data_IF_288261952036
#
_entry.id   IF_288261952036
#
_cell.length_a   1.000
_cell.length_b   1.000
_cell.length_c   1.000
_cell.angle_alpha   90.00
_cell.angle_beta   90.00
_cell.angle_gamma   90.00
#
_symmetry.space_group_name_H-M   'P 1'
#
loop_
_entity.id
_entity.type
_entity.pdbx_description
1 polymer ?
#
# COMPACT_ATOMS: atom_id res chain seq x y z
N UNK A 1 25.64 -12.10 -28.97
CA UNK A 1 24.15 -13.09 -29.68
C UNK A 1 23.79 -12.97 -27.90
N UNK A 2 22.45 -12.32 -28.27
CA UNK A 2 21.74 -12.41 -27.11
C UNK A 2 20.71 -13.60 -27.39
N UNK A 3 21.07 -14.66 -26.37
CA UNK A 3 20.02 -15.58 -26.76
C UNK A 3 18.38 -14.72 -26.43
N UNK A 4 17.75 -15.44 -27.74
CA UNK A 4 16.18 -14.96 -28.12
C UNK A 4 15.55 -15.37 -27.20
N UNK A 5 14.36 -14.78 -26.72
CA UNK A 5 13.65 -14.76 -25.48
C UNK A 5 12.69 -15.76 -25.34
N UNK A 6 12.09 -16.70 -27.09
CA UNK A 6 11.56 -17.72 -26.94
C UNK A 6 11.81 -18.98 -26.97
N UNK A 7 12.35 -19.37 -25.82
CA UNK A 7 12.22 -20.94 -24.90
C UNK A 7 10.93 -21.49 -25.21
N UNK A 8 10.13 -20.81 -26.07
CA UNK A 8 8.57 -21.71 -26.34
C UNK A 8 8.07 -21.36 -27.63
N UNK A 9 7.51 -22.60 -28.36
CA UNK A 9 7.59 -22.27 -29.71
C UNK A 9 5.78 -21.77 -29.51
N UNK A 10 5.61 -20.73 -29.62
CA UNK A 10 4.07 -19.84 -29.38
C UNK A 10 3.19 -20.03 -30.91
N UNK A 11 3.81 -20.58 -32.22
CA UNK A 11 3.98 -20.21 -33.12
C UNK A 11 2.78 -21.42 -33.03
N UNK A 12 2.72 -22.83 -32.49
CA UNK A 12 1.98 -23.93 -32.31
C UNK A 12 1.31 -24.23 -30.86
N UNK A 13 2.37 -23.68 -29.86
CA UNK A 13 2.23 -23.64 -28.61
C UNK A 13 1.02 -22.62 -27.88
N UNK A 14 0.59 -22.98 -27.03
CA UNK A 14 -0.50 -22.01 -26.02
C UNK A 14 0.37 -20.75 -26.06
N UNK A 15 -0.16 -19.04 -26.18
CA UNK A 15 0.36 -17.96 -25.72
C UNK A 15 0.33 -17.80 -24.54
N UNK A 16 1.35 -17.52 -23.43
CA UNK A 16 0.93 -17.47 -22.44
C UNK A 16 -0.59 -16.17 -21.98
N UNK A 17 -0.92 -15.99 -20.81
CA UNK A 17 -2.42 -14.74 -20.66
C UNK A 17 -1.45 -13.86 -20.26
N UNK A 18 -2.17 -12.67 -20.69
CA UNK A 18 -1.86 -11.19 -19.79
C UNK A 18 -2.02 -11.78 -18.62
N UNK A 19 -1.11 -11.41 -17.96
CA UNK A 19 -1.02 -11.04 -16.43
C UNK A 19 -2.20 -10.64 -15.79
N UNK A 20 -3.02 -10.91 -14.75
CA UNK A 20 -3.99 -10.17 -14.09
C UNK A 20 -3.72 -9.58 -13.02
N UNK A 21 -2.80 -8.90 -12.92
CA UNK A 21 -1.89 -8.02 -11.76
C UNK A 21 -1.65 -6.21 -12.84
N UNK A 22 -2.32 -6.57 -13.94
CA UNK A 22 -1.99 -5.55 -15.20
C UNK A 22 -3.57 -4.76 -14.87
N UNK A 23 -3.72 -3.53 -14.75
CA UNK A 23 -5.05 -2.88 -15.41
C UNK A 23 -4.66 -2.24 -16.56
N UNK A 24 -5.41 -2.42 -17.95
CA UNK A 24 -5.26 -1.57 -18.69
C UNK A 24 -6.26 -0.76 -19.22
N UNK A 25 -6.01 0.62 -19.16
CA UNK A 25 -6.40 1.84 -18.68
C UNK A 25 -6.42 2.42 -20.71
N UNK A 26 -7.41 2.90 -21.24
CA UNK A 26 -8.03 3.65 -22.15
C UNK A 26 -7.44 4.72 -22.17
N UNK A 27 -6.77 5.59 -22.53
CA UNK A 27 -5.94 6.88 -22.14
C UNK A 27 -5.72 7.77 -23.89
N UNK A 28 -6.76 9.34 -24.12
CA UNK A 28 -6.26 10.01 -25.25
C UNK A 28 -5.26 10.80 -24.55
N UNK A 29 -3.97 10.62 -25.40
CA UNK A 29 -3.12 11.79 -25.22
C UNK A 29 -2.67 12.38 -26.63
N UNK A 30 -2.47 13.80 -26.76
CA UNK A 30 -2.38 14.48 -28.31
C UNK A 30 -3.23 14.59 -29.46
N UNK A 31 -4.22 13.64 -29.01
CA UNK A 31 -5.36 12.98 -30.35
C UNK A 31 -4.76 11.28 -30.45
N UNK A 32 -3.86 10.96 -30.11
CA UNK A 32 -3.47 9.72 -30.14
C UNK A 32 -4.49 9.04 -29.00
N UNK A 33 -5.58 8.11 -28.83
CA UNK A 33 -6.28 6.92 -28.50
C UNK A 33 -5.14 5.66 -27.92
N UNK A 34 -4.64 5.76 -26.85
CA UNK A 34 -3.74 4.76 -26.54
C UNK A 34 -4.46 3.42 -25.23
N UNK A 35 -3.74 2.67 -25.14
CA UNK A 35 -4.11 1.45 -23.73
C UNK A 35 -2.63 1.41 -23.08
N UNK A 36 -2.70 1.86 -22.09
CA UNK A 36 -2.13 2.12 -20.76
C UNK A 36 -1.64 1.12 -20.44
N UNK A 37 -0.75 0.17 -19.69
CA UNK A 37 -0.53 -0.83 -19.07
C UNK A 37 -0.06 -0.28 -17.60
N UNK A 38 -0.95 -0.05 -16.48
CA UNK A 38 -0.98 0.20 -15.37
C UNK A 38 -0.10 -1.29 -14.64
N UNK A 39 1.03 -1.15 -14.20
CA UNK A 39 1.83 -2.29 -13.01
C UNK A 39 1.87 -1.77 -12.30
N UNK A 40 0.71 -1.73 -10.81
CA UNK A 40 1.18 -1.18 -9.32
C UNK A 40 2.61 -2.36 -9.17
N UNK A 41 2.67 -3.50 -9.28
CA UNK A 41 3.88 -4.33 -8.90
C UNK A 41 5.35 -3.83 -9.30
N UNK A 42 5.12 -2.78 -10.36
CA UNK A 42 6.55 -2.05 -10.89
C UNK A 42 7.44 -3.04 -11.87
N UNK A 43 7.07 -4.49 -12.54
CA UNK A 43 7.54 -5.12 -13.05
C UNK A 43 7.53 -5.10 -14.43
N UNK A 44 6.68 -4.31 -14.96
CA UNK A 44 6.76 -3.21 -16.16
C UNK A 44 7.26 -1.48 -16.14
N UNK A 45 7.65 -1.76 -17.30
CA UNK A 45 8.24 0.02 -17.63
C UNK A 45 6.92 1.06 -17.75
N UNK A 46 6.95 1.82 -16.61
CA UNK A 46 6.14 2.97 -16.16
C UNK A 46 5.26 3.57 -17.43
N UNK A 47 6.31 3.50 -18.81
CA UNK A 47 5.72 4.26 -19.95
C UNK A 47 5.12 3.08 -20.89
N UNK A 48 4.83 1.92 -20.41
CA UNK A 48 4.46 0.93 -21.36
C UNK A 48 3.13 1.56 -21.72
N UNK A 49 2.47 1.60 -23.29
CA UNK A 49 1.26 1.89 -23.76
C UNK A 49 1.63 1.33 -25.27
N UNK A 50 0.25 0.73 -25.67
CA UNK A 50 0.01 0.58 -26.97
C UNK A 50 -1.17 1.28 -27.77
N UNK A 51 -1.27 1.40 -28.91
CA UNK A 51 -2.45 1.73 -29.67
C UNK A 51 -3.51 0.85 -29.10
N UNK A 52 -4.48 1.83 -29.13
CA UNK A 52 -5.72 1.41 -28.64
C UNK A 52 -6.23 -0.01 -29.89
N UNK A 53 -5.90 0.37 -31.30
CA UNK A 53 -6.40 -0.62 -32.34
C UNK A 53 -6.26 -1.91 -32.12
N UNK A 54 -5.07 -2.17 -31.39
CA UNK A 54 -4.97 -3.44 -30.30
C UNK A 54 -5.85 -3.83 -29.53
N UNK A 55 -6.59 -3.28 -29.22
CA UNK A 55 -7.74 -3.93 -28.14
C UNK A 55 -8.34 -5.51 -28.68
N UNK A 56 -8.71 -6.04 -29.87
CA UNK A 56 -9.37 -7.25 -30.07
C UNK A 56 -8.22 -8.19 -30.35
N UNK A 57 -6.79 -7.75 -30.40
CA UNK A 57 -5.73 -8.87 -30.01
C UNK A 57 -5.58 -9.39 -28.73
N UNK A 58 -5.51 -7.88 -27.95
CA UNK A 58 -5.72 -8.38 -26.44
C UNK A 58 -6.43 -9.47 -26.07
N UNK A 59 -7.56 -9.40 -26.30
CA UNK A 59 -8.78 -10.61 -26.17
C UNK A 59 -8.86 -11.35 -26.20
N UNK A 60 -7.88 -11.81 -27.59
CA UNK A 60 -7.59 -13.30 -27.84
C UNK A 60 -6.31 -14.24 -26.71
N UNK A 61 -5.29 -12.88 -25.82
CA UNK A 61 -4.47 -13.55 -25.09
C UNK A 61 -4.70 -13.98 -23.74
N UNK A 62 -5.82 -15.37 -24.02
CA UNK A 62 -6.24 -16.00 -22.80
C UNK A 62 -5.46 -17.13 -22.43
N UNK A 63 -4.29 -17.48 -22.75
CA UNK A 63 -3.28 -18.51 -22.56
C UNK A 63 -3.76 -19.59 -22.69
N UNK A 64 -4.93 -19.52 -23.87
CA UNK A 64 -5.59 -20.97 -24.40
C UNK A 64 -5.06 -21.36 -25.60
N UNK A 65 -4.82 -20.49 -26.71
CA UNK A 65 -4.47 -20.71 -28.15
C UNK A 65 -3.21 -20.17 -28.51
N UNK A 66 -2.71 -20.97 -29.67
CA UNK A 66 -1.37 -20.31 -30.40
C UNK A 66 -1.44 -19.40 -31.34
N UNK A 67 -0.79 -18.79 -31.65
CA UNK A 67 -0.35 -17.59 -32.81
C UNK A 67 -0.92 -18.23 -34.28
N UNK A 68 -0.79 -19.57 -34.49
CA UNK A 68 -1.89 -19.96 -35.49
C UNK A 68 -2.81 -19.66 -35.65
N UNK A 69 -3.93 -20.02 -34.26
CA UNK A 69 -5.07 -20.71 -33.89
C UNK A 69 -5.30 -18.93 -34.14
N UNK A 70 -4.47 -18.08 -33.74
CA UNK A 70 -5.41 -16.78 -33.74
C UNK A 70 -4.94 -15.84 -34.89
N UNK A 71 -4.25 -16.34 -35.69
CA UNK A 71 -4.02 -16.14 -37.23
C UNK A 71 -5.87 -16.85 -37.78
N UNK A 72 -5.75 -17.88 -37.61
CA UNK A 72 -7.10 -18.37 -38.58
C UNK A 72 -7.97 -17.69 -37.72
N UNK A 73 -8.38 -17.44 -36.49
CA UNK A 73 -9.58 -16.06 -35.88
C UNK A 73 -9.17 -14.76 -36.51
N UNK A 74 -8.73 -14.66 -36.65
CA UNK A 74 -8.24 -13.16 -37.32
C UNK A 74 -8.58 -13.38 -38.93
N UNK A 75 -8.56 -14.33 -39.60
CA UNK A 75 -8.72 -14.52 -41.31
C UNK A 75 -8.12 -14.17 -41.61
N UNK A 76 -6.20 -14.24 -41.24
CA UNK A 76 -5.29 -13.98 -41.95
C UNK A 76 -5.28 -12.09 -41.94
N UNK A 77 -6.47 -11.61 -41.54
CA UNK A 77 -6.21 -10.05 -41.46
C UNK A 77 -4.61 -9.26 -41.29
N UNK A 78 -4.43 -10.30 -40.12
CA UNK A 78 -2.80 -9.79 -39.46
C UNK A 78 -1.61 -11.40 -39.88
N UNK A 79 -0.77 -11.10 -40.11
CA UNK A 79 0.24 -12.00 -40.65
C UNK A 79 0.53 -12.84 -39.34
N UNK A 80 1.11 -14.00 -39.83
CA UNK A 80 1.83 -14.40 -38.35
C UNK A 80 2.68 -13.78 -37.70
N UNK A 81 3.72 -13.58 -38.66
CA UNK A 81 5.22 -12.99 -38.62
C UNK A 81 4.80 -11.60 -37.77
N UNK A 82 3.50 -10.68 -38.21
CA UNK A 82 3.14 -9.49 -36.64
C UNK A 82 2.57 -9.92 -35.73
N UNK A 83 1.74 -11.01 -35.63
CA UNK A 83 1.58 -11.49 -34.30
C UNK A 83 2.51 -12.00 -33.61
N UNK A 84 3.60 -13.08 -34.12
CA UNK A 84 4.61 -13.11 -33.47
C UNK A 84 5.50 -11.63 -32.93
N UNK A 85 5.75 -10.81 -33.87
CA UNK A 85 6.53 -9.88 -33.06
C UNK A 85 5.63 -8.76 -31.89
N UNK A 86 4.14 -9.11 -32.40
CA UNK A 86 3.12 -8.58 -30.99
C UNK A 86 3.27 -9.09 -29.87
N UNK A 87 3.65 -10.79 -29.63
CA UNK A 87 3.55 -11.44 -28.71
C UNK A 87 5.01 -11.40 -27.78
N UNK A 88 5.86 -11.24 -28.73
CA UNK A 88 7.45 -10.99 -28.42
C UNK A 88 7.12 -9.77 -27.75
N UNK A 89 6.71 -8.70 -28.81
CA UNK A 89 6.61 -7.11 -27.48
C UNK A 89 6.25 -7.39 -26.10
N UNK A 90 5.18 -7.65 -26.21
CA UNK A 90 4.15 -8.24 -24.57
C UNK A 90 4.91 -8.96 -23.91
N UNK A 91 5.61 -9.77 -24.22
CA UNK A 91 6.70 -10.53 -23.14
C UNK A 91 7.69 -10.16 -22.62
N UNK A 92 8.74 -9.36 -23.97
CA UNK A 92 9.81 -8.69 -23.39
C UNK A 92 9.42 -7.36 -22.86
N UNK A 93 8.26 -6.95 -22.50
CA UNK A 93 8.29 -6.18 -21.20
C UNK A 93 7.04 -6.56 -20.42
N UNK A 94 7.25 -7.67 -20.01
CA UNK A 94 6.57 -8.88 -18.89
C UNK A 94 5.48 -8.58 -18.96
N UNK A 95 4.51 -8.28 -19.58
CA UNK A 95 2.75 -8.11 -19.83
C UNK A 95 2.14 -9.38 -20.14
N UNK A 96 3.33 -10.60 -19.93
CA UNK A 96 2.65 -12.01 -20.28
C UNK A 96 2.93 -12.50 -19.28
N UNK A 97 2.13 -13.52 -18.50
CA UNK A 97 2.33 -14.53 -17.49
C UNK A 97 3.52 -15.73 -18.59
N UNK A 98 4.63 -14.93 -18.35
CA UNK A 98 5.77 -16.12 -18.90
C UNK A 98 6.55 -16.05 -17.84
N UNK A 99 7.34 -16.84 -18.43
CA UNK A 99 9.17 -17.62 -17.80
C UNK A 99 9.50 -16.40 -17.75
N UNK A 100 9.42 -15.35 -19.05
CA UNK A 100 10.60 -14.15 -18.71
C UNK A 100 9.77 -12.96 -17.65
N UNK A 101 8.60 -13.30 -17.42
CA UNK A 101 7.75 -12.76 -16.46
C UNK A 101 8.85 -12.82 -15.20
N UNK A 102 8.54 -14.39 -15.10
CA UNK A 102 8.81 -14.91 -13.60
C UNK A 102 10.29 -15.01 -13.07
N UNK A 103 11.14 -14.56 -14.09
CA UNK A 103 12.80 -14.70 -14.02
C UNK A 103 12.55 -12.82 -13.50
N UNK A 104 11.86 -11.86 -14.51
CA UNK A 104 12.27 -10.70 -14.25
C UNK A 104 11.67 -10.33 -12.71
N UNK A 105 10.24 -10.85 -12.25
CA UNK A 105 10.10 -10.49 -11.23
C UNK A 105 11.08 -10.97 -9.94
N UNK A 106 11.28 -12.43 -10.24
CA UNK A 106 12.23 -13.21 -9.05
C UNK A 106 13.34 -12.14 -9.20
N UNK A 107 14.19 -12.04 -10.45
CA UNK A 107 15.18 -10.34 -10.23
C UNK A 107 14.93 -9.38 -9.47
N UNK A 108 13.89 -8.51 -9.68
CA UNK A 108 13.32 -7.16 -8.67
C UNK A 108 13.51 -7.47 -7.57
N UNK A 109 12.81 -8.65 -7.12
CA UNK A 109 12.57 -8.91 -5.86
C UNK A 109 13.42 -8.96 -5.33
N UNK A 110 14.49 -9.95 -5.92
CA UNK A 110 15.72 -10.66 -5.02
C UNK A 110 16.89 -9.32 -4.52
N UNK A 111 16.71 -8.75 -6.02
CA UNK A 111 17.52 -6.88 -6.03
C UNK A 111 17.58 -6.56 -5.14
N UNK A 112 15.87 -6.43 -4.10
CA UNK A 112 15.50 -5.16 -3.49
C UNK A 112 15.66 -6.25 -2.14
N UNK A 113 15.68 -7.32 -2.09
CA UNK A 113 15.71 -7.91 -0.57
C UNK A 113 17.41 -8.05 0.02
N UNK A 114 18.02 -7.83 -1.44
CA UNK A 114 19.30 -8.02 -0.62
C UNK A 114 19.73 -6.71 -0.77
N UNK A 115 18.94 -5.16 -0.70
CA UNK A 115 19.44 -3.85 -0.28
C UNK A 115 19.34 -3.85 1.13
N UNK A 116 20.92 -2.95 2.11
CA UNK A 116 20.51 -2.63 3.04
C UNK A 116 19.39 -0.96 3.12
N UNK A 117 19.31 -0.48 1.83
CA UNK A 117 18.25 0.58 2.25
C UNK A 117 16.66 0.52 1.47
N UNK A 118 15.78 1.10 1.98
CA UNK A 118 14.43 0.81 1.30
C UNK A 118 14.96 2.66 0.87
N UNK A 119 14.96 2.68 -1.21
CA UNK A 119 14.73 3.87 -1.63
C UNK A 119 13.38 4.00 -1.36
N UNK A 120 13.02 5.57 -1.64
CA UNK A 120 11.35 5.96 -1.86
C UNK A 120 11.09 5.11 -3.47
N UNK A 121 9.26 5.19 -2.60
CA UNK A 121 8.91 4.36 -3.91
C UNK A 121 7.74 5.90 -4.49
N UNK A 122 7.54 6.80 -3.62
CA UNK A 122 6.91 8.14 -4.03
C UNK A 122 7.70 9.16 -5.01
N UNK A 123 8.98 9.03 -4.53
CA UNK A 123 9.93 10.46 -5.51
C UNK A 123 9.80 10.38 -6.17
N UNK A 124 9.40 11.65 -7.05
CA UNK A 124 9.41 11.80 -8.60
C UNK A 124 7.54 11.62 -8.31
N UNK A 125 7.30 11.17 -8.02
CA UNK A 125 5.81 10.48 -8.61
C UNK A 125 4.16 11.46 -7.61
N UNK A 126 4.47 11.62 -6.10
CA UNK A 126 3.80 12.10 -5.44
C UNK A 126 4.68 13.68 -4.76
N UNK A 127 6.03 13.15 -4.72
CA UNK A 127 6.81 14.56 -4.18
C UNK A 127 7.73 14.57 -4.81
N UNK A 128 8.76 16.08 -5.02
CA UNK A 128 9.97 16.05 -5.50
C UNK A 128 10.78 14.91 -5.28
N UNK A 129 11.88 14.38 -5.66
CA UNK A 129 13.10 13.77 -5.51
C UNK A 129 14.29 14.49 -5.53
N UNK A 130 13.89 15.92 -5.80
CA UNK A 130 14.98 16.56 -5.26
C UNK A 130 14.94 17.33 -3.91
N UNK A 131 15.71 17.51 -2.59
CA UNK A 131 15.78 17.89 -1.66
C UNK A 131 15.34 18.74 -1.13
N UNK A 132 15.40 20.15 -1.98
CA UNK A 132 15.09 21.64 -1.49
C UNK A 132 13.70 21.51 -2.26
N UNK A 133 12.96 21.26 -3.05
CA UNK A 133 11.72 21.25 -3.34
C UNK A 133 11.21 20.28 -2.87
N UNK A 134 11.36 18.81 -2.17
CA UNK A 134 10.73 18.10 -1.83
C UNK A 134 10.71 19.16 0.16
N UNK A 135 11.45 19.05 0.44
CA UNK A 135 11.64 20.49 1.66
C UNK A 135 10.50 21.39 1.75
N UNK A 136 10.62 22.41 0.50
CA UNK A 136 9.60 23.02 0.06
C UNK A 136 8.36 22.52 -0.01
N UNK A 137 7.97 21.60 -0.28
CA UNK A 137 6.23 21.86 -0.76
C UNK A 137 6.24 20.74 0.72
N UNK A 138 6.86 19.64 1.45
CA UNK A 138 6.22 19.98 3.25
C UNK A 138 6.50 20.56 3.86
N UNK A 139 6.84 21.88 3.74
CA UNK A 139 7.30 22.94 4.70
C UNK A 139 5.90 23.53 4.41
N UNK A 140 5.09 23.76 2.78
CA UNK A 140 4.26 24.68 2.55
C UNK A 140 2.81 24.02 2.66
N UNK A 141 2.74 22.76 2.49
CA UNK A 141 1.94 21.27 3.65
C UNK A 141 1.56 21.44 4.91
N UNK A 142 2.62 21.69 5.64
CA UNK A 142 2.57 22.01 7.37
C UNK A 142 2.12 23.54 7.34
N UNK A 143 1.92 24.73 6.56
CA UNK A 143 1.97 25.63 6.75
C UNK A 143 0.08 26.22 6.82
N UNK A 144 0.01 24.93 6.28
CA UNK A 144 -1.60 25.37 6.09
C UNK A 144 -2.48 25.14 7.88
N UNK A 145 -2.23 25.12 8.19
CA UNK A 145 -2.08 24.45 9.88
C UNK A 145 -1.23 25.50 10.74
N UNK A 146 -1.68 25.94 11.53
CA UNK A 146 -1.74 27.24 12.34
C UNK A 146 -1.73 26.79 14.36
N UNK A 147 -2.37 25.48 14.07
CA UNK A 147 -2.58 24.63 15.53
C UNK A 147 -1.69 24.86 16.27
N UNK A 148 -1.15 25.11 17.93
CA UNK A 148 -0.12 25.06 18.57
C UNK A 148 0.04 23.41 18.77
N UNK A 149 1.05 23.06 18.81
CA UNK A 149 1.68 21.69 19.11
C UNK A 149 1.31 20.93 20.82
N UNK A 150 1.36 19.63 20.66
CA UNK A 150 0.62 19.41 21.57
C UNK A 150 2.20 19.46 22.85
N UNK A 151 1.58 19.58 24.18
CA UNK A 151 2.75 19.05 24.89
C UNK A 151 3.22 17.86 24.93
N UNK A 152 2.16 16.82 25.31
CA UNK A 152 2.26 15.19 25.23
C UNK A 152 1.53 14.64 24.35
N UNK A 153 1.82 13.47 23.50
CA UNK A 153 1.05 12.73 22.90
C UNK A 153 1.77 11.11 22.78
N UNK A 154 1.27 9.94 22.88
CA UNK A 154 2.15 8.63 22.29
C UNK A 154 1.93 8.01 21.20
N UNK A 155 0.50 8.90 20.23
CA UNK A 155 0.14 7.70 19.15
C UNK A 155 -0.42 8.76 18.08
N UNK A 156 -0.31 8.81 16.78
CA UNK A 156 -1.19 9.44 15.63
C UNK A 156 -1.77 8.25 14.83
N UNK A 157 -2.69 8.37 14.74
CA UNK A 157 -3.66 7.66 13.46
C UNK A 157 -3.66 8.91 12.28
N UNK A 158 -3.34 8.19 11.32
CA UNK A 158 -3.01 9.43 10.21
C UNK A 158 -3.47 8.86 9.27
N UNK A 159 -3.95 9.35 7.62
CA UNK A 159 -3.96 8.69 6.63
C UNK A 159 -2.77 8.62 5.94
N UNK A 160 -2.73 7.73 4.86
CA UNK A 160 -1.45 7.80 3.88
C UNK A 160 -1.79 7.93 2.42
N UNK A 161 -3.26 8.35 2.41
CA UNK A 161 -3.49 9.01 1.14
C UNK A 161 -3.16 10.00 0.44
N UNK A 162 -2.46 9.87 -1.00
CA UNK A 162 -1.69 10.84 -2.09
C UNK A 162 -1.37 12.32 -1.45
N UNK A 163 -0.57 13.13 -1.64
CA UNK A 163 -0.25 14.24 -0.91
C UNK A 163 -1.45 15.31 -1.47
N UNK A 164 -1.57 15.05 -2.98
CA UNK A 164 -2.18 16.13 -3.75
C UNK A 164 -3.91 16.50 -2.78
N UNK A 165 -4.50 14.68 -2.05
CA UNK A 165 -5.39 15.02 -1.38
C UNK A 165 -5.33 15.31 0.00
N UNK A 166 -5.02 14.49 0.67
CA UNK A 166 -4.48 14.79 1.98
C UNK A 166 -3.94 15.94 2.33
N UNK A 167 -3.34 16.92 1.72
CA UNK A 167 -2.36 18.08 2.63
C UNK A 167 -3.04 18.79 3.51
N UNK A 168 -4.38 18.95 3.66
CA UNK A 168 -4.81 20.06 4.63
C UNK A 168 -5.26 18.67 5.91
N UNK A 169 -5.17 17.43 5.79
CA UNK A 169 -5.08 16.38 6.61
C UNK A 169 -4.28 16.88 7.29
N UNK A 170 -2.77 15.90 6.76
CA UNK A 170 -1.50 15.76 7.43
C UNK A 170 -0.75 17.17 7.70
N UNK A 171 -1.33 18.39 7.42
CA UNK A 171 -1.12 20.01 8.12
C UNK A 171 -1.66 19.85 9.46
N UNK A 172 -2.83 19.43 10.15
CA UNK A 172 -3.66 19.28 10.64
C UNK A 172 -3.47 18.68 12.06
N UNK A 173 -2.95 17.37 11.71
CA UNK A 173 -2.66 16.33 12.10
C UNK A 173 -0.48 16.00 12.70
N UNK A 174 0.39 16.51 11.68
CA UNK A 174 1.57 15.98 12.17
C UNK A 174 1.94 17.34 12.61
N UNK A 175 1.34 18.45 12.71
CA UNK A 175 1.74 20.32 13.01
C UNK A 175 1.82 19.26 14.52
N UNK A 176 0.95 19.13 15.22
CA UNK A 176 0.15 19.09 16.63
C UNK A 176 2.21 18.30 17.03
N UNK A 177 2.55 17.71 16.19
CA UNK A 177 3.64 16.48 17.34
C UNK A 177 5.27 17.44 16.81
N UNK A 178 5.06 18.65 16.06
CA UNK A 178 6.68 19.56 16.30
C UNK A 178 7.26 19.47 17.84
N UNK A 179 6.78 19.60 18.48
CA UNK A 179 7.29 19.76 20.22
C UNK A 179 7.66 18.77 20.78
N UNK A 180 7.52 17.09 19.81
CA UNK A 180 7.28 16.27 20.70
C UNK A 180 9.19 15.62 20.12
N UNK A 181 9.87 14.29 20.89
CA UNK A 181 11.20 14.49 20.85
C UNK A 181 11.18 12.69 21.04
N UNK A 182 10.70 11.66 20.55
CA UNK A 182 10.53 10.44 20.86
C UNK A 182 11.86 10.20 20.28
N UNK A 183 12.68 8.94 21.46
CA UNK A 183 13.92 7.88 20.49
C UNK A 183 13.50 6.91 19.69
N UNK A 184 12.42 6.53 19.92
CA UNK A 184 11.67 5.41 19.22
C UNK A 184 10.78 5.74 18.22
N UNK A 185 10.54 5.52 17.12
CA UNK A 185 9.07 5.67 16.57
C UNK A 185 8.74 4.12 15.72
N UNK A 186 7.59 3.72 16.56
CA UNK A 186 6.83 2.25 15.88
C UNK A 186 5.82 2.92 15.18
N UNK A 187 5.72 2.21 14.05
CA UNK A 187 5.42 2.29 12.55
C UNK A 187 4.26 1.39 12.28
N UNK A 188 3.25 1.45 12.44
CA UNK A 188 1.98 0.35 12.20
C UNK A 188 1.48 0.81 11.10
N UNK A 189 1.32 -0.23 10.12
CA UNK A 189 1.06 0.65 8.80
C UNK A 189 0.41 -0.42 7.49
N UNK A 190 -0.83 -0.27 6.82
CA UNK A 190 -1.49 -1.32 5.90
C UNK A 190 0.14 -1.59 4.76
N UNK A 191 -0.86 -3.13 4.91
CA UNK A 191 -0.07 -3.78 3.85
C UNK A 191 -0.77 -3.85 2.68
N UNK A 192 -0.13 -3.25 1.87
CA UNK A 192 -1.58 -2.84 0.00
C UNK A 192 -0.81 -4.43 -0.75
N UNK A 193 0.28 -4.73 -0.43
CA UNK A 193 0.40 -5.60 -1.48
C UNK A 193 1.15 -7.10 -0.88
N UNK A 194 1.24 -7.17 0.47
CA UNK A 194 1.28 -8.46 0.69
C UNK A 194 0.46 -9.91 0.37
N UNK A 195 -0.62 -9.12 0.08
CA UNK A 195 -1.71 -10.70 -0.64
C UNK A 195 -0.86 -10.99 -2.16
N UNK A 196 0.18 -10.35 -2.64
CA UNK A 196 0.29 -10.91 -3.95
C UNK A 196 1.67 -11.89 -3.92
N UNK A 197 2.08 -12.39 -2.52
CA UNK A 197 2.85 -13.09 -2.38
C UNK A 197 2.30 -14.30 -0.90
N UNK A 198 1.56 -14.90 -0.82
CA UNK A 198 0.41 -15.43 0.01
C UNK A 198 1.51 -16.39 0.29
N UNK A 199 2.34 -17.27 -0.19
CA UNK A 199 3.20 -18.50 0.28
C UNK A 199 4.28 -18.02 0.92
N UNK A 200 5.03 -16.04 1.27
CA UNK A 200 5.38 -15.58 2.32
C UNK A 200 4.51 -15.34 3.33
N UNK A 201 3.37 -14.66 3.65
CA UNK A 201 2.85 -14.16 4.43
C UNK A 201 1.94 -14.45 4.78
N UNK A 202 1.26 -16.01 4.37
CA UNK A 202 -0.29 -16.33 5.09
C UNK A 202 -0.09 -16.45 6.48
N UNK A 203 0.73 -17.08 7.01
CA UNK A 203 1.27 -16.90 8.21
C UNK A 203 1.63 -15.73 9.42
N UNK A 204 2.45 -14.84 8.39
CA UNK A 204 3.02 -14.10 9.26
C UNK A 204 2.37 -12.47 8.97
N UNK A 205 1.21 -12.04 9.42
CA UNK A 205 0.54 -10.63 9.64
C UNK A 205 1.31 -9.46 9.82
N UNK A 206 2.62 -9.86 10.24
CA UNK A 206 3.32 -8.43 10.95
C UNK A 206 4.67 -8.54 10.11
N UNK A 207 5.26 -7.78 9.11
CA UNK A 207 5.91 -8.08 8.16
C UNK A 207 7.31 -6.77 8.54
N UNK A 208 8.02 -6.86 9.11
CA UNK A 208 9.10 -5.86 9.14
C UNK A 208 10.14 -5.61 7.96
N UNK A 209 10.89 -4.76 8.50
CA UNK A 209 12.48 -4.74 7.70
C UNK A 209 13.54 -4.35 8.75
N UNK A 210 14.41 -4.56 7.77
CA UNK A 210 16.00 -3.99 8.46
C UNK A 210 16.62 -3.18 7.56
N UNK A 211 15.81 -2.67 6.87
CA UNK A 211 16.47 -1.84 5.82
C UNK A 211 16.09 -0.26 6.50
N UNK A 212 17.32 0.72 5.99
CA UNK A 212 17.38 2.16 6.11
C UNK A 212 16.70 2.69 5.80
N UNK A 213 15.46 3.73 5.87
CA UNK A 213 14.53 4.25 4.61
C UNK A 213 15.41 5.13 4.46
N UNK A 214 14.79 5.64 3.21
CA UNK A 214 15.27 6.88 2.83
C UNK A 214 14.37 7.86 2.32
N UNK A 215 14.60 9.26 2.58
CA UNK A 215 13.79 9.98 2.01
C UNK A 215 14.89 11.47 0.95
N UNK A 216 14.28 12.16 0.12
CA UNK A 216 15.33 13.21 -0.26
C UNK A 216 15.95 14.41 0.78
N UNK A 217 17.19 13.83 1.28
CA UNK A 217 18.08 14.49 2.17
C UNK A 217 17.71 14.08 4.22
N UNK A 218 17.26 12.73 3.90
CA UNK A 218 17.23 12.26 5.63
C UNK A 218 17.11 10.50 5.08
N UNK A 219 17.92 10.19 6.18
CA UNK A 219 17.49 8.90 6.52
C UNK A 219 17.02 8.52 7.74
N UNK A 220 16.16 7.52 7.73
CA UNK A 220 15.39 6.69 9.18
C UNK A 220 16.04 5.09 9.41
N UNK A 221 17.23 5.41 10.07
CA UNK A 221 17.52 4.11 11.22
C UNK A 221 16.84 3.36 11.76
N UNK A 222 16.83 1.84 11.62
CA UNK A 222 16.02 1.47 12.17
C UNK A 222 16.28 0.56 13.53
N UNK A 223 15.42 0.67 14.32
CA UNK A 223 15.91 -0.21 15.99
C UNK A 223 16.00 -1.29 15.76
N UNK A 224 17.67 -1.90 15.32
CA UNK A 224 17.96 -3.12 15.79
C UNK A 224 17.41 -4.33 16.70
N UNK A 225 17.35 -3.58 18.07
CA UNK A 225 17.26 -4.31 19.37
C UNK A 225 15.88 -4.32 19.43
N UNK A 226 14.52 -3.23 19.14
CA UNK A 226 13.62 -3.74 19.01
C UNK A 226 13.17 -4.71 18.00
N UNK A 227 13.32 -4.77 16.98
CA UNK A 227 13.33 -6.19 15.75
C UNK A 227 13.77 -7.18 15.92
N UNK A 228 14.97 -7.34 16.53
CA UNK A 228 15.60 -8.74 17.21
C UNK A 228 15.21 -8.96 18.60
N UNK A 229 14.30 -8.26 19.47
CA UNK A 229 13.12 -8.80 20.27
C UNK A 229 11.87 -9.57 19.52
N UNK A 230 11.61 -8.92 18.37
CA UNK A 230 10.30 -9.16 17.93
C UNK A 230 10.23 -10.28 17.11
N UNK A 231 11.77 -10.64 16.70
CA UNK A 231 12.10 -12.13 15.44
C UNK A 231 12.44 -13.12 16.32
N UNK A 232 12.24 -13.26 17.58
CA UNK A 232 12.62 -13.97 18.78
C UNK A 232 11.83 -15.05 18.70
N UNK A 233 10.52 -14.52 18.60
CA UNK A 233 9.09 -15.12 18.94
C UNK A 233 8.12 -15.69 17.56
N UNK A 234 8.56 -15.10 16.38
CA UNK A 234 8.30 -15.39 15.32
C UNK A 234 6.97 -16.48 14.81
N UNK A 235 7.40 -17.47 14.84
CA UNK A 235 6.66 -18.31 15.03
C UNK A 235 4.93 -18.39 16.20
N UNK A 236 5.37 -17.63 16.89
CA UNK A 236 4.38 -17.53 18.03
C UNK A 236 3.66 -15.99 17.60
N UNK A 237 4.16 -14.98 17.32
CA UNK A 237 3.48 -13.65 17.21
C UNK A 237 3.35 -13.32 15.53
N UNK A 238 4.05 -14.08 14.77
CA UNK A 238 3.75 -14.14 13.14
C UNK A 238 4.42 -12.93 13.03
N UNK A 239 5.06 -12.98 13.71
CA UNK A 239 6.09 -11.56 12.82
C UNK A 239 7.47 -12.15 11.61
N UNK A 240 7.84 -10.96 10.47
CA UNK A 240 8.50 -11.69 9.80
C UNK A 240 9.62 -10.35 9.05
N UNK A 241 10.93 -10.86 8.88
CA UNK A 241 11.44 -10.00 8.14
C UNK A 241 11.52 -9.89 6.73
N UNK A 242 11.11 -10.62 6.21
CA UNK A 242 10.80 -11.08 4.66
C UNK A 242 10.27 -10.05 4.02
N UNK A 243 10.76 -8.98 3.78
CA UNK A 243 10.66 -7.74 3.86
C UNK A 243 10.03 -6.87 2.49
N UNK A 244 9.71 -7.92 1.91
CA UNK A 244 9.65 -7.90 0.27
C UNK A 244 8.44 -6.93 0.00
N UNK A 245 7.54 -7.09 0.94
CA UNK A 245 5.97 -6.12 0.60
C UNK A 245 6.51 -4.65 0.66
N UNK A 246 7.79 -4.32 1.44
CA UNK A 246 7.98 -2.90 1.86
C UNK A 246 8.23 -2.26 0.11
N UNK A 247 8.95 -3.27 -0.90
CA UNK A 247 9.17 -2.75 -1.61
C UNK A 247 8.81 -1.45 -2.42
N UNK A 248 7.33 -1.36 -2.62
CA UNK A 248 6.16 -0.49 -3.33
C UNK A 248 5.08 -0.04 -2.41
N UNK A 249 5.45 -0.64 -0.95
CA UNK A 249 4.69 0.22 -0.23
C UNK A 249 4.54 1.36 -0.02
N UNK A 250 3.64 2.04 0.24
CA UNK A 250 3.62 3.89 0.55
C UNK A 250 3.23 4.16 1.88
N UNK A 251 2.56 3.50 2.22
CA UNK A 251 1.94 3.76 4.01
C UNK A 251 2.81 4.16 4.62
N UNK A 252 4.16 3.47 5.20
CA UNK A 252 5.10 4.35 5.82
C UNK A 252 6.03 5.47 5.74
N UNK A 253 5.90 5.13 4.16
CA UNK A 253 7.05 6.38 3.49
C UNK A 253 5.97 7.86 3.62
N UNK A 254 4.87 7.34 3.78
CA UNK A 254 3.52 8.92 3.85
C UNK A 254 4.06 9.54 4.85
N UNK A 255 4.11 8.89 6.34
CA UNK A 255 4.39 9.18 7.49
C UNK A 255 5.68 9.81 7.54
N UNK A 256 6.59 9.04 7.60
CA UNK A 256 8.36 9.22 7.29
C UNK A 256 8.39 10.87 6.14
N UNK A 257 7.60 11.45 5.65
CA UNK A 257 7.69 12.61 4.84
C UNK A 257 7.51 13.71 5.59
N UNK A 258 6.53 13.56 6.81
CA UNK A 258 6.25 14.54 7.90
C UNK A 258 7.10 14.76 8.81
N UNK A 259 7.67 13.57 9.15
CA UNK A 259 8.50 13.41 10.54
C UNK A 259 9.92 13.90 10.02
N UNK A 260 10.37 13.90 8.92
CA UNK A 260 11.43 14.69 7.93
C UNK A 260 11.47 15.83 8.38
N UNK A 261 10.41 16.48 8.04
CA UNK A 261 10.05 17.95 8.64
C UNK A 261 9.79 18.52 9.35
N UNK A 262 9.34 17.82 10.55
CA UNK A 262 9.11 17.90 12.24
C UNK A 262 10.28 17.93 13.05
N UNK A 263 10.81 16.73 13.00
CA UNK A 263 11.74 16.38 14.04
C UNK A 263 12.97 16.14 13.47
N UNK A 264 13.69 17.20 13.94
CA UNK A 264 15.52 17.45 13.52
C UNK A 264 16.20 16.70 13.99
N UNK A 265 15.79 16.79 15.56
CA UNK A 265 16.56 15.00 16.19
C UNK A 265 16.56 13.90 15.72
N UNK A 266 17.55 13.23 16.04
CA UNK A 266 17.96 11.54 15.87
C UNK A 266 16.89 10.81 16.99
N UNK A 267 16.02 9.88 15.69
CA UNK A 267 15.42 8.87 16.76
C UNK A 267 15.79 7.68 15.71
N UNK A 268 15.24 6.25 15.97
CA UNK A 268 15.42 5.26 15.20
C UNK A 268 13.43 4.69 15.19
N UNK A 269 13.64 3.91 13.89
CA UNK A 269 12.10 3.75 13.93
C UNK A 269 12.04 2.14 13.81
N UNK A 270 11.00 1.16 13.89
CA UNK A 270 10.44 0.36 14.00
C UNK A 270 9.27 0.01 12.49
N UNK A 271 9.49 -0.17 11.39
CA UNK A 271 8.79 -0.25 10.48
C UNK A 271 8.16 -1.30 10.53
N UNK A 272 6.95 -1.52 10.64
CA UNK A 272 5.66 -2.42 10.34
C UNK A 272 4.70 -2.75 9.87
N UNK A 273 4.62 -3.42 8.23
CA UNK A 273 3.50 -3.29 7.74
C UNK A 273 2.28 -4.34 8.35
N UNK A 274 0.86 -4.23 8.55
CA UNK A 274 0.11 -5.69 9.02
C UNK A 274 -0.93 -5.65 7.67
N UNK A 275 -0.94 -6.53 7.54
CA UNK A 275 -1.77 -7.76 6.66
C UNK A 275 -3.28 -7.36 7.37
N UNK A 276 -3.93 -7.50 6.33
CA UNK A 276 -5.81 -7.80 6.29
C UNK A 276 -5.81 -8.85 7.70
N UNK A 277 -7.11 -8.21 8.36
CA UNK A 277 -7.60 -8.99 9.55
C UNK A 277 -8.96 -9.51 9.70
N UNK A 278 -9.40 -9.90 8.37
CA UNK A 278 -10.66 -10.25 7.95
C UNK A 278 -11.20 -11.68 8.63
N UNK A 279 -10.47 -12.07 8.49
CA UNK A 279 -10.67 -13.51 9.63
C UNK A 279 -10.91 -13.14 10.94
N UNK A 280 -10.68 -12.21 11.52
CA UNK A 280 -11.14 -11.76 12.84
C UNK A 280 -12.96 -11.59 12.37
N UNK A 281 -13.96 -11.00 11.35
CA UNK A 281 -14.84 -11.30 11.37
C UNK A 281 -15.72 -12.54 11.23
N UNK A 282 -15.29 -13.34 11.17
CA UNK A 282 -16.20 -14.74 11.32
C UNK A 282 -15.13 -15.92 12.16
N UNK A 283 -14.07 -15.61 12.51
CA UNK A 283 -12.84 -16.63 13.35
C UNK A 283 -12.05 -15.39 14.45
N UNK A 284 -13.25 -14.70 15.13
CA UNK A 284 -12.81 -13.89 16.05
C UNK A 284 -11.77 -14.31 17.30
N UNK A 285 -11.60 -15.55 17.20
CA UNK A 285 -10.88 -16.38 18.48
C UNK A 285 -9.81 -17.66 17.63
N UNK A 286 -9.48 -17.35 16.11
CA UNK A 286 -8.62 -17.90 15.65
C UNK A 286 -7.39 -17.99 15.90
N UNK A 287 -6.88 -18.52 14.89
CA UNK A 287 -4.59 -18.22 14.92
C UNK A 287 -4.42 -16.85 14.54
N UNK A 288 -5.47 -16.37 13.70
CA UNK A 288 -4.52 -14.25 13.85
C UNK A 288 -5.15 -14.27 15.07
N UNK A 289 -6.61 -14.27 15.85
CA UNK A 289 -6.35 -13.57 16.69
C UNK A 289 -5.23 -13.75 18.24
N UNK A 290 -4.61 -15.24 17.99
CA UNK A 290 -3.60 -15.86 18.82
C UNK A 290 -2.32 -14.75 18.45
N UNK A 291 -1.85 -14.70 17.13
CA UNK A 291 -0.59 -14.16 16.78
C UNK A 291 -0.94 -12.50 17.10
N UNK A 292 -1.90 -11.81 16.98
CA UNK A 292 -2.65 -10.36 17.76
C UNK A 292 -2.13 -10.36 18.86
N UNK A 293 -2.63 -11.28 19.79
CA UNK A 293 -2.64 -11.08 20.94
C UNK A 293 -0.68 -11.06 21.57
N UNK A 294 -0.54 -12.18 21.00
CA UNK A 294 1.23 -12.37 21.27
C UNK A 294 1.87 -11.14 20.88
N UNK A 295 1.81 -10.60 19.35
CA UNK A 295 2.23 -9.82 18.82
C UNK A 295 2.39 -8.59 19.80
N UNK A 296 0.98 -7.59 20.24
CA UNK A 296 0.26 -6.78 20.75
C UNK A 296 1.06 -6.47 22.73
N UNK A 297 1.23 -8.44 22.88
CA UNK A 297 1.91 -8.37 24.06
C UNK A 297 3.64 -7.47 24.38
N UNK A 298 3.85 -8.29 23.09
CA UNK A 298 5.74 -8.06 22.96
C UNK A 298 5.59 -6.14 22.35
N UNK A 299 4.99 -5.46 21.63
CA UNK A 299 5.09 -4.36 21.52
C UNK A 299 4.59 -3.66 22.73
N UNK A 300 3.99 -3.70 23.33
CA UNK A 300 3.57 -2.97 25.09
C UNK A 300 5.08 -3.54 25.76
N UNK A 301 6.00 -4.27 25.59
CA UNK A 301 6.90 -4.39 26.27
C UNK A 301 7.92 -3.69 26.08
N UNK A 302 7.89 -3.23 23.79
CA UNK A 302 8.75 -2.15 23.52
C UNK A 302 8.49 -0.95 23.81
N UNK A 303 7.43 -0.67 24.81
CA UNK A 303 7.11 0.87 24.88
C UNK A 303 7.09 1.45 25.96
N UNK A 304 8.38 2.27 25.98
CA UNK A 304 8.84 3.08 26.95
C UNK A 304 8.57 4.88 26.96
N UNK A 305 9.36 5.60 27.90
CA UNK A 305 8.31 7.19 28.09
C UNK A 305 9.23 7.74 26.48
N UNK A 306 10.25 6.99 25.86
CA UNK A 306 10.77 7.39 24.85
C UNK A 306 10.02 7.39 23.33
N UNK A 307 9.34 5.83 23.66
CA UNK A 307 8.51 5.65 22.31
C UNK A 307 7.48 6.59 21.92
N UNK A 308 7.15 6.79 20.54
CA UNK A 308 5.94 7.19 19.68
C UNK A 308 5.39 6.12 18.53
N UNK A 309 4.38 6.03 18.68
CA UNK A 309 3.72 5.16 18.00
C UNK A 309 3.24 5.87 16.58
N UNK A 310 3.27 5.66 15.31
CA UNK A 310 2.68 5.89 14.22
C UNK A 310 1.38 4.88 13.76
N UNK A 311 0.73 5.09 13.37
CA UNK A 311 -0.40 4.54 12.44
C UNK A 311 -1.04 4.82 11.50
N UNK A 312 -0.78 4.41 10.29
CA UNK A 312 -0.80 4.95 8.97
C UNK A 312 -2.00 3.81 7.86
N UNK A 313 -2.51 4.42 8.10
CA UNK A 313 -4.20 4.29 7.37
C UNK A 313 -5.28 4.90 6.88
N UNK A 314 -5.73 4.49 6.22
CA UNK A 314 -7.24 5.60 5.69
C UNK A 314 -8.57 5.11 5.91
N UNK A 315 -9.32 5.34 5.49
CA UNK A 315 -10.99 5.02 6.21
C UNK A 315 -11.23 4.20 4.79
N UNK A 316 -12.59 4.57 4.35
CA UNK A 316 -13.54 3.76 3.07
C UNK A 316 -13.04 3.80 2.11
N UNK A 317 -12.94 3.06 1.23
CA UNK A 317 -12.82 3.02 -0.12
C UNK A 317 -13.69 2.62 -1.40
N UNK A 318 -15.19 3.40 -1.31
CA UNK A 318 -15.93 3.26 -2.24
C UNK A 318 -16.46 3.65 -3.23
N UNK A 319 -17.28 3.07 -4.08
CA UNK A 319 -18.04 3.21 -5.08
C UNK A 319 -17.01 2.25 -6.53
N UNK A 320 -17.65 2.50 -7.68
CA UNK A 320 -16.69 1.92 -9.02
C UNK A 320 -15.51 1.23 -9.20
N UNK A 321 -14.33 1.87 -9.00
CA UNK A 321 -13.72 1.28 -8.78
C UNK A 321 -13.31 0.61 -7.91
N UNK A 322 -13.62 1.23 -7.09
CA UNK A 322 -13.31 -0.30 -5.88
C UNK A 322 -14.70 -1.89 -5.35
N UNK A 323 -14.71 -1.76 -6.64
CA UNK A 323 -16.09 -2.60 -7.13
C UNK A 323 -17.65 -2.60 -6.88
N UNK A 324 -17.77 -1.74 -6.61
CA UNK A 324 -19.53 -0.75 -5.72
C UNK A 324 -20.01 -1.40 -7.20
N UNK A 325 -21.17 -1.50 -7.28
CA UNK A 325 -22.49 -1.37 -8.27
C UNK A 325 -22.73 0.02 -8.05
N UNK A 326 -22.68 1.05 -6.60
CA UNK A 326 -23.09 1.83 -6.90
C UNK A 326 -22.24 3.18 -6.52
N UNK A 327 -22.23 4.12 -7.17
CA UNK A 327 -21.54 5.49 -7.19
C UNK A 327 -21.17 6.12 -5.81
N UNK A 328 -20.26 6.45 -5.55
CA UNK A 328 -19.96 6.84 -4.46
C UNK A 328 -20.94 8.03 -3.62
N UNK A 329 -20.78 8.57 -4.44
CA UNK A 329 -21.66 10.44 -4.50
C UNK A 329 -23.34 9.51 -3.44
N UNK A 330 -23.88 8.46 -4.26
CA UNK A 330 -25.07 7.74 -3.45
C UNK A 330 -25.03 7.25 -2.19
N UNK A 331 -23.67 6.51 -1.50
CA UNK A 331 -23.00 5.78 -0.92
C UNK A 331 -22.74 6.79 0.63
N UNK A 332 -22.12 7.86 0.01
CA UNK A 332 -21.69 8.96 1.14
C UNK A 332 -22.37 8.93 2.64
N UNK A 333 -23.98 9.37 2.35
CA UNK A 333 -24.39 9.65 3.83
C UNK A 333 -24.50 8.23 4.90
N UNK A 334 -24.56 6.74 4.10
CA UNK A 334 -24.07 5.85 5.07
C UNK A 334 -22.76 5.47 5.13
N UNK A 335 -22.08 5.85 4.35
CA UNK A 335 -20.25 5.71 4.73
C UNK A 335 -19.56 6.76 5.53
N UNK A 336 -20.08 7.85 5.56
CA UNK A 336 -19.94 9.06 6.55
C UNK A 336 -20.35 8.49 8.05
N UNK A 337 -21.24 7.78 8.05
CA UNK A 337 -22.28 7.52 9.59
C UNK A 337 -21.29 6.25 10.16
N UNK A 338 -20.58 5.22 9.00
CA UNK A 338 -20.01 4.36 9.49
C UNK A 338 -18.72 4.46 9.79
N UNK A 339 -17.59 5.60 9.13
CA UNK A 339 -16.53 6.34 9.33
C UNK A 339 -16.64 6.58 10.83
N UNK A 340 -17.17 7.92 10.94
CA UNK A 340 -17.67 8.56 12.72
C UNK A 340 -18.50 7.48 13.62
N UNK A 341 -18.94 6.59 13.14
CA UNK A 341 -18.74 5.33 14.44
C UNK A 341 -17.52 4.48 14.39
N UNK A 342 -16.79 4.14 13.22
CA UNK A 342 -15.06 3.81 13.81
C UNK A 342 -14.37 4.17 14.27
N UNK A 343 -14.14 5.80 14.01
CA UNK A 343 -13.49 7.07 14.82
C UNK A 343 -14.18 7.05 16.03
N UNK A 344 -15.30 6.70 16.28
CA UNK A 344 -15.21 7.35 17.72
C UNK A 344 -15.30 6.13 18.38
N UNK A 345 -15.28 5.00 18.17
CA UNK A 345 -14.81 3.30 18.82
C UNK A 345 -13.43 3.47 18.81
N UNK A 346 -12.83 3.71 17.35
CA UNK A 346 -11.49 3.88 17.87
C UNK A 346 -10.82 5.68 19.12
N UNK A 347 -12.07 6.26 18.91
CA UNK A 347 -11.21 7.69 19.88
C UNK A 347 -11.39 7.07 21.43
N UNK A 348 -12.55 6.17 21.82
CA UNK A 348 -12.70 5.77 22.81
C UNK A 348 -11.84 4.54 23.66
N UNK A 349 -10.79 3.93 22.85
CA UNK A 349 -10.26 2.82 23.20
C UNK A 349 -10.94 2.08 22.93
N UNK A 350 -11.86 1.56 22.31
CA UNK A 350 -12.26 0.47 22.13
C UNK A 350 -12.73 -1.09 21.28
N UNK A 351 -11.28 -1.39 21.21
CA UNK A 351 -11.35 -2.35 20.04
C UNK A 351 -12.23 -3.46 19.56
N UNK A 352 -12.87 -3.55 20.54
CA UNK A 352 -13.95 -4.47 20.77
C UNK A 352 -15.55 -4.13 20.24
N UNK A 353 -15.68 -2.80 20.43
CA UNK A 353 -16.37 -1.85 19.99
C UNK A 353 -16.43 -1.81 17.95
N UNK A 354 -15.09 -1.66 17.63
CA UNK A 354 -14.23 -1.89 15.96
C UNK A 354 -15.14 -2.71 15.25
N UNK A 355 -14.29 -4.15 16.40
CA UNK A 355 -14.54 -5.03 15.95
C UNK A 355 -16.15 -5.66 15.38
N UNK A 356 -17.13 -5.41 16.09
CA UNK A 356 -18.41 -5.91 16.04
C UNK A 356 -18.98 -4.91 15.25
N UNK A 357 -18.35 -3.34 14.95
CA UNK A 357 -19.09 -2.29 13.72
C UNK A 357 -18.77 -3.26 12.85
N UNK A 358 -17.54 -3.50 12.31
CA UNK A 358 -17.01 -4.00 10.98
C UNK A 358 -17.53 -5.24 11.16
N UNK A 359 -17.65 -6.30 11.73
CA UNK A 359 -17.98 -7.69 11.40
C UNK A 359 -19.55 -7.89 11.03
N UNK A 360 -20.36 -6.90 11.03
CA UNK A 360 -21.94 -6.39 11.22
C UNK A 360 -21.88 -6.52 8.83
N UNK A 361 -20.83 -5.87 8.32
CA UNK A 361 -21.07 -6.15 7.28
C UNK A 361 -19.66 -6.76 6.21
N UNK A 362 -18.95 -7.26 7.14
CA UNK A 362 -17.91 -7.63 6.70
C UNK A 362 -16.97 -6.80 6.29
N UNK A 363 -16.90 -5.34 6.68
CA UNK A 363 -15.89 -4.44 6.15
C UNK A 363 -16.54 -4.01 4.92
N UNK A 364 -18.11 -3.81 4.61
CA UNK A 364 -18.13 -3.37 3.01
C UNK A 364 -17.56 -2.46 2.48
N UNK A 365 -17.13 -1.28 3.15
CA UNK A 365 -16.58 -0.08 2.76
C UNK A 365 -14.97 -0.12 2.93
N UNK A 366 -14.68 -1.37 3.02
CA UNK A 366 -12.93 -1.78 2.94
C UNK A 366 -12.24 -0.69 3.45
N UNK A 367 -12.27 -0.78 4.96
CA UNK A 367 -10.94 0.17 5.98
C UNK A 367 -10.00 0.04 6.04
N UNK A 368 -9.14 0.25 5.13
CA UNK A 368 -7.69 -0.05 5.18
C UNK A 368 -6.85 0.15 6.15
N UNK A 369 -6.80 1.59 7.22
CA UNK A 369 -6.77 1.45 8.13
C UNK A 369 -7.17 0.60 9.35
N UNK A 370 -8.08 -0.32 9.35
CA UNK A 370 -8.60 -1.01 10.61
C UNK A 370 -7.66 -1.96 11.00
N UNK A 371 -6.66 -2.76 10.28
CA UNK A 371 -5.83 -3.76 10.76
C UNK A 371 -4.47 -2.79 12.11
N UNK A 372 -3.75 -2.20 11.11
CA UNK A 372 -2.97 -1.54 12.06
C UNK A 372 -3.21 -0.47 13.17
N UNK A 373 -4.70 0.13 13.18
CA UNK A 373 -5.29 0.34 14.26
C UNK A 373 -5.76 -0.30 15.38
N UNK A 374 -6.34 -1.25 14.84
CA UNK A 374 -7.05 -2.60 16.02
C UNK A 374 -5.59 -2.94 16.49
N UNK A 375 -4.52 -3.16 15.84
CA UNK A 375 -3.50 -3.76 16.36
C UNK A 375 -2.83 -3.02 17.89
N UNK A 376 -2.57 -1.41 17.38
CA UNK A 376 -2.37 -0.54 18.50
C UNK A 376 -3.48 -0.32 19.43
N UNK A 377 -5.03 -0.94 19.31
CA UNK A 377 -6.01 -0.12 20.52
C UNK A 377 -5.71 -2.09 21.14
N UNK A 378 -5.45 -2.83 20.65
CA UNK A 378 -5.54 -4.36 21.19
C UNK A 378 -4.59 -4.40 21.78
N UNK A 379 -3.26 -3.52 21.42
CA UNK A 379 -2.11 -3.18 22.62
C UNK A 379 -1.86 -2.31 23.95
N UNK A 380 -2.88 -1.37 23.58
CA UNK A 380 -3.03 -0.33 24.31
C UNK A 380 -4.49 -0.09 24.79
N UNK A 381 -5.09 -1.46 25.26
CA UNK A 381 -6.88 -1.05 25.43
C UNK A 381 -7.03 0.24 26.36
N UNK A 382 -7.93 0.81 26.27
CA UNK A 382 -8.61 1.89 27.31
C UNK A 382 -7.56 3.53 26.82
N UNK A 383 -6.76 3.15 25.72
CA UNK A 383 -6.01 4.76 25.63
C UNK A 383 -7.49 5.46 24.64
N UNK A 384 -7.36 6.18 25.30
CA UNK A 384 -8.97 7.60 25.10
C UNK A 384 -7.59 8.62 23.68
N UNK A 385 -8.31 8.71 22.63
CA UNK A 385 -7.53 9.66 21.36
C UNK A 385 -8.77 11.00 21.21
N UNK A 386 -8.02 11.72 20.72
CA UNK A 386 -8.98 13.12 20.15
C UNK A 386 -9.03 12.53 18.71
N UNK A 387 -10.22 12.76 18.11
CA UNK A 387 -10.59 13.07 16.93
C UNK A 387 -10.30 14.47 16.26
N UNK A 388 -9.29 14.19 15.18
CA UNK A 388 -8.92 15.79 14.76
C UNK A 388 -9.01 16.46 13.82
N UNK A 389 -9.48 15.40 12.91
CA UNK A 389 -10.35 15.43 11.25
C UNK A 389 -10.82 14.65 10.76
N UNK A 390 -11.50 14.55 10.10
CA UNK A 390 -12.36 13.74 8.88
C UNK A 390 -12.46 14.37 7.56
N UNK A 391 -12.07 13.91 6.74
CA UNK A 391 -12.74 14.37 5.00
C UNK A 391 -12.96 13.21 4.15
N UNK A 392 -13.25 13.46 3.27
CA UNK A 392 -14.16 12.89 2.06
C UNK A 392 -13.19 13.03 0.67
N UNK A 393 -12.73 12.59 0.00
CA UNK A 393 -11.83 12.85 -1.42
C UNK A 393 -13.24 12.38 -2.21
N UNK A 394 -13.98 12.97 -3.20
CA UNK A 394 -14.81 12.29 -4.14
C UNK A 394 -13.82 12.43 -5.82
N UNK A 395 -13.20 11.32 -6.34
CA UNK A 395 -12.83 11.20 -7.25
C UNK A 395 -14.19 10.63 -8.30
N UNK A 396 -14.60 12.05 -8.54
CA UNK A 396 -16.10 12.20 -9.52
C UNK A 396 -15.68 11.07 -10.92
N UNK A 397 -14.97 11.48 -11.25
CA UNK A 397 -14.38 10.69 -12.54
C UNK A 397 -14.57 9.14 -12.90
N UNK A 398 -14.13 8.89 -11.95
CA UNK A 398 -14.14 6.96 -11.48
C UNK A 398 -15.07 6.49 -10.83
N UNK A 399 -16.24 8.04 -10.33
CA UNK A 399 -17.83 7.60 -9.91
C UNK A 399 -17.08 6.78 -8.28
N UNK A 400 -15.86 7.33 -7.60
CA UNK A 400 -15.53 6.39 -6.65
C UNK A 400 -15.28 7.57 -5.76
N UNK A 401 -14.98 7.12 -4.23
CA UNK A 401 -14.45 7.97 -3.05
C UNK A 401 -13.68 6.91 -1.98
N UNK A 402 -12.62 7.93 -1.44
CA UNK A 402 -11.63 7.62 -0.53
C UNK A 402 -11.81 8.42 0.75
N UNK A 403 -12.59 8.33 2.01
CA UNK A 403 -12.67 8.86 3.00
C UNK A 403 -11.20 8.44 4.12
N UNK A 404 -10.90 9.49 5.12
CA UNK A 404 -9.94 9.33 5.57
C UNK A 404 -10.01 10.20 7.08
N UNK A 405 -8.74 10.24 7.93
CA UNK A 405 -8.87 10.74 9.24
C UNK A 405 -7.77 10.87 10.29
N UNK A 406 -7.61 11.66 11.35
CA UNK A 406 -6.74 11.48 11.87
C UNK A 406 -7.47 11.23 13.96
N UNK A 407 -6.61 10.57 14.59
CA UNK A 407 -6.55 10.38 16.04
C UNK A 407 -5.45 10.72 17.07
N UNK A 408 -5.28 11.84 17.63
CA UNK A 408 -4.34 11.67 18.59
C UNK A 408 -4.73 10.76 19.74
N UNK A 409 -3.66 9.99 20.02
CA UNK A 409 -3.60 9.82 21.49
C UNK A 409 -2.44 9.93 22.72
#
# INVERSE_FOLDING_TARGET
MESDPLNGDFLTGAVPEIRRDIDIIPVEQNGTSLLYFLDSMGYMPADFALDRSVEPLLNLITGTISINQMASLLKGQISVDDLHAFIHLLDKHSALQSENFTKRKNEIESDFESMDERLPSLAGISYSEHPDLFNQQTHEILSLNRSEPVKQAKALYAPHIDLRVGASVYAQSFSLLKGLKPKRVIILATAHYAGFFPELYADTPFIGSNKMFQLPGRSFPVDAAATNELIKNNTVNGFTLNDRAHRIEHSIEMHLIFLSAIWKHDFTILPILVTGFDDLFYMPNGNLKEKIDSFSSQLKELNDEDTFFLISGDLSHVGKKFGDKKTADKMRGSVEKYDHAFLEFASDGNPSGILSHLSKSFDETRICGFPPLYLYLNTFPDKKGEIINYHWWDEHERESAVSFGSILF
#
